data_IF_693113293178
#
_entry.id   IF_693113293178
#
_cell.length_a   1.000
_cell.length_b   1.000
_cell.length_c   1.000
_cell.angle_alpha   90.00
_cell.angle_beta   90.00
_cell.angle_gamma   90.00
#
_symmetry.space_group_name_H-M   'P 1'
#
loop_
_entity.id
_entity.type
_entity.pdbx_description
1 polymer ?
#
# COMPACT_ATOMS: atom_id res chain seq x y z
N UNK A 1 5.26 17.94 -2.37
CA UNK A 1 5.86 17.71 -0.85
C UNK A 1 6.16 16.71 -0.69
N UNK A 2 7.29 15.99 -0.19
CA UNK A 2 8.00 14.70 0.19
C UNK A 2 7.23 14.62 1.62
N UNK A 3 6.83 13.29 1.54
CA UNK A 3 6.01 12.57 2.84
C UNK A 3 7.03 11.56 3.05
N UNK A 4 7.47 11.58 4.57
CA UNK A 4 8.80 11.12 4.72
C UNK A 4 8.37 9.49 5.09
N UNK A 5 7.02 9.11 5.10
CA UNK A 5 6.77 7.75 5.69
C UNK A 5 6.01 7.04 3.98
N UNK A 6 5.99 7.99 3.64
CA UNK A 6 5.33 6.91 1.84
C UNK A 6 6.72 6.55 1.31
N UNK A 7 6.84 5.17 1.21
CA UNK A 7 7.26 4.29 0.24
C UNK A 7 6.70 3.72 -1.04
N UNK A 8 5.94 4.41 -1.30
CA UNK A 8 5.67 4.50 -2.82
C UNK A 8 6.39 4.84 -3.76
N UNK A 9 6.72 3.62 -5.09
CA UNK A 9 7.70 3.98 -5.86
C UNK A 9 7.42 4.39 -6.71
N UNK A 10 5.70 4.38 -7.44
CA UNK A 10 5.10 4.86 -8.28
C UNK A 10 4.98 6.35 -8.79
N UNK A 11 5.36 6.78 -9.15
CA UNK A 11 6.24 8.54 -8.99
C UNK A 11 4.97 8.99 -10.12
N UNK A 12 4.68 7.99 -10.84
CA UNK A 12 3.80 8.18 -12.37
C UNK A 12 2.51 8.83 -11.76
N UNK A 13 1.87 8.05 -10.58
CA UNK A 13 0.98 8.17 -10.21
C UNK A 13 0.34 9.71 -9.56
N UNK A 14 -0.71 10.32 -10.29
CA UNK A 14 -1.46 11.62 -9.59
C UNK A 14 -1.08 11.72 -8.47
N UNK A 15 -1.51 10.76 -7.69
CA UNK A 15 -1.79 10.87 -6.07
C UNK A 15 -0.78 10.96 -5.60
N UNK A 16 0.40 10.79 -5.93
CA UNK A 16 1.92 10.58 -5.05
C UNK A 16 1.89 12.30 -4.72
N UNK A 17 2.31 11.73 -3.49
CA UNK A 17 2.83 13.44 -2.67
C UNK A 17 3.99 13.91 -3.77
N UNK A 18 4.59 13.99 -4.21
CA UNK A 18 6.08 14.22 -5.47
C UNK A 18 5.66 15.19 -6.23
N UNK A 19 3.84 14.56 -6.73
CA UNK A 19 3.45 15.43 -7.86
C UNK A 19 2.25 16.50 -7.35
N UNK A 20 2.44 16.81 -6.25
CA UNK A 20 1.57 17.52 -5.49
C UNK A 20 1.67 18.03 -4.40
N UNK A 21 1.43 19.30 -3.10
CA UNK A 21 1.38 19.36 -1.95
C UNK A 21 0.42 19.01 -0.56
N UNK A 22 -0.90 17.80 -1.28
CA UNK A 22 -1.93 17.81 -0.59
C UNK A 22 -1.17 16.73 -0.01
N UNK A 23 0.14 15.76 0.35
CA UNK A 23 0.54 14.36 1.23
C UNK A 23 -0.06 13.57 0.79
N UNK A 24 -0.16 12.77 1.64
CA UNK A 24 -0.79 10.92 1.01
C UNK A 24 -2.23 11.54 1.06
N UNK A 25 -3.01 12.67 1.60
CA UNK A 25 -4.88 12.78 1.41
C UNK A 25 -5.36 12.16 0.33
N UNK A 26 -4.91 12.62 -1.10
CA UNK A 26 -5.79 11.91 -2.33
C UNK A 26 -5.18 10.54 -2.32
N UNK A 27 -4.51 9.29 -2.14
CA UNK A 27 -4.14 8.77 -2.31
C UNK A 27 -5.20 7.57 -1.15
N UNK A 28 -5.42 7.93 -0.08
CA UNK A 28 -6.13 7.60 0.78
C UNK A 28 -7.33 7.60 0.42
N UNK A 29 -7.94 8.67 0.20
CA UNK A 29 -9.02 8.79 -0.08
C UNK A 29 -9.61 7.94 -1.50
N UNK A 30 -8.69 7.60 -2.36
CA UNK A 30 -8.73 6.67 -3.68
C UNK A 30 -8.71 5.36 -3.17
N UNK A 31 -8.26 4.81 -2.19
CA UNK A 31 -7.94 3.72 -1.84
C UNK A 31 -9.02 3.03 -0.72
N UNK A 32 -9.73 4.05 0.36
CA UNK A 32 -10.94 4.40 0.75
C UNK A 32 -12.47 4.34 0.02
N UNK A 33 -12.39 4.90 -1.30
CA UNK A 33 -13.48 4.45 -2.24
C UNK A 33 -13.53 3.32 -2.68
N UNK A 34 -12.39 2.56 -3.33
CA UNK A 34 -12.24 1.49 -4.00
C UNK A 34 -12.39 0.24 -2.60
N UNK A 35 -12.29 0.57 -1.73
CA UNK A 35 -11.89 -0.52 -0.88
C UNK A 35 -10.70 -1.38 -0.65
N UNK A 36 -9.54 -0.75 -1.19
CA UNK A 36 -7.91 -1.14 -1.16
C UNK A 36 -7.23 -0.32 -0.01
N UNK A 37 -5.83 -1.19 0.20
CA UNK A 37 -4.80 -0.94 0.70
C UNK A 37 -4.02 -0.18 0.18
N UNK A 38 -3.52 1.06 0.32
CA UNK A 38 -2.11 1.72 -0.13
C UNK A 38 -0.97 0.76 -0.68
N UNK A 39 -0.38 0.91 -1.46
CA UNK A 39 0.53 -0.26 -1.85
C UNK A 39 2.12 0.29 -0.85
N UNK A 40 2.12 1.43 -0.36
CA UNK A 40 2.62 1.21 0.86
C UNK A 40 2.89 0.41 1.91
N UNK A 41 2.06 -0.02 2.47
CA UNK A 41 1.50 -0.64 3.58
C UNK A 41 1.55 -2.45 3.08
N UNK A 42 1.26 -2.70 1.75
CA UNK A 42 2.32 -4.06 1.12
C UNK A 42 3.60 -4.06 1.44
N UNK A 43 4.06 -3.04 0.93
CA UNK A 43 5.75 -2.75 1.03
C UNK A 43 6.43 -2.89 1.95
N UNK A 44 5.39 -2.26 3.20
CA UNK A 44 6.18 -1.79 4.40
C UNK A 44 5.84 -3.39 4.97
N UNK A 45 4.85 -4.41 4.69
CA UNK A 45 4.81 -5.77 5.31
C UNK A 45 6.04 -6.60 4.92
N UNK A 46 6.04 -6.26 3.60
CA UNK A 46 7.35 -7.35 2.49
C UNK A 46 6.77 -8.76 2.00
N UNK A 47 7.65 -9.49 1.73
CA UNK A 47 7.39 -10.63 1.21
C UNK A 47 6.39 -10.33 0.14
N UNK A 48 5.75 -11.73 -0.55
CA UNK A 48 5.34 -11.99 -1.85
C UNK A 48 3.79 -11.69 -2.00
N UNK A 49 3.31 -10.81 -2.73
CA UNK A 49 1.66 -10.68 -2.50
C UNK A 49 1.00 -12.53 -3.31
N UNK A 50 -0.20 -12.40 -2.48
CA UNK A 50 -0.79 -14.15 -2.84
C UNK A 50 -1.52 -13.51 -3.82
N UNK A 51 -1.98 -12.40 -4.63
CA UNK A 51 -2.65 -11.50 -5.71
C UNK A 51 -2.18 -10.87 -6.65
N UNK A 52 -2.77 -10.44 -7.33
CA UNK A 52 -2.14 -9.30 -7.98
C UNK A 52 -3.18 -7.95 -7.85
N UNK A 53 -4.44 -7.81 -6.47
CA UNK A 53 -4.76 -7.08 -6.10
C UNK A 53 -4.77 -6.23 -4.66
N UNK A 54 -5.43 -5.14 -4.59
CA UNK A 54 -4.96 -3.89 -3.42
C UNK A 54 -6.10 -4.15 -2.05
N UNK A 55 -6.63 -5.01 -2.01
CA UNK A 55 -8.06 -5.17 -1.63
C UNK A 55 -7.76 -5.16 -0.39
N UNK A 56 -9.11 -5.23 1.33
CA UNK A 56 -8.48 -5.68 2.44
C UNK A 56 -7.90 -6.91 2.96
N UNK A 57 -8.66 -8.17 1.88
CA UNK A 57 -8.69 -9.31 2.19
C UNK A 57 -7.14 -9.44 1.72
N UNK A 58 -6.73 -8.80 0.70
CA UNK A 58 -5.51 -9.68 -0.23
C UNK A 58 -4.15 -9.00 0.90
N UNK A 59 -4.43 -7.67 1.76
CA UNK A 59 -3.67 -7.63 2.86
C UNK A 59 -3.82 -8.62 4.03
N UNK A 60 -4.85 -9.02 4.12
CA UNK A 60 -5.00 -9.74 5.45
C UNK A 60 -4.48 -11.13 4.80
N UNK A 61 -4.69 -11.71 3.22
CA UNK A 61 -4.07 -12.71 2.99
C UNK A 61 -2.57 -12.85 2.79
N UNK A 62 -1.85 -11.36 2.85
CA UNK A 62 -0.51 -11.20 2.79
C UNK A 62 0.04 -11.80 4.41
N UNK A 63 -0.55 -10.58 4.81
CA UNK A 63 -0.06 -11.18 6.58
C UNK A 63 -0.13 -12.44 7.13
N UNK A 64 -1.90 -13.11 6.83
CA UNK A 64 -1.59 -14.82 7.01
C UNK A 64 -0.44 -15.39 6.89
N UNK A 65 0.23 -15.12 5.92
CA UNK A 65 0.80 -15.90 4.84
C UNK A 65 2.28 -15.71 5.40
N UNK A 66 2.58 -14.53 5.90
CA UNK A 66 3.61 -14.26 6.76
C UNK A 66 4.41 -14.84 8.16
N UNK A 67 2.97 -14.40 9.08
CA UNK A 67 2.64 -15.44 10.08
C UNK A 67 3.16 -16.87 10.02
N UNK A 68 2.66 -17.60 9.39
CA UNK A 68 2.58 -19.19 9.07
C UNK A 68 3.60 -19.65 8.27
N UNK A 69 4.93 -18.60 8.13
CA UNK A 69 5.93 -18.68 6.96
C UNK A 69 6.90 -18.18 8.71
N UNK A 70 6.99 -18.07 9.32
CA UNK A 70 7.56 -17.24 10.55
C UNK A 70 7.45 -18.68 11.73
N UNK A 71 6.40 -19.46 11.86
CA UNK A 71 6.42 -20.15 13.09
C UNK A 71 6.30 -21.72 12.56
N UNK A 72 7.04 -21.46 11.19
CA UNK A 72 8.07 -22.90 10.68
C UNK A 72 9.30 -23.05 10.43
#
# INVERSE_FOLDING_TARGET
MNVPFCTCTDTACPFNPVNHDKGCTPCIAKNLKEREIPSCFFKAAGGEKPTPDWHYEDFAALINSLQEKKEK
#
